data_IF_162035333036
#
_entry.id   IF_162035333036
#
_cell.length_a   1.000
_cell.length_b   1.000
_cell.length_c   1.000
_cell.angle_alpha   90.00
_cell.angle_beta   90.00
_cell.angle_gamma   90.00
#
_symmetry.space_group_name_H-M   'P 1'
#
loop_
_entity.id
_entity.type
_entity.pdbx_description
1 polymer ?
#
# COMPACT_ATOMS: atom_id res chain seq x y z
N UNK A 1 -3.71 13.41 9.97
CA UNK A 1 -4.01 14.89 9.37
C UNK A 1 -5.02 14.36 8.06
N UNK A 2 -5.70 15.33 8.20
CA UNK A 2 -7.13 15.36 6.83
C UNK A 2 -6.44 14.83 5.87
N UNK A 3 -7.42 14.18 4.66
CA UNK A 3 -7.21 14.06 3.22
C UNK A 3 -8.42 15.38 2.62
N UNK A 4 -7.99 15.46 1.29
CA UNK A 4 -9.36 15.56 0.49
C UNK A 4 -8.89 14.69 -1.04
N UNK A 5 -10.03 14.24 -1.53
CA UNK A 5 -9.72 13.87 -2.83
C UNK A 5 -9.69 15.11 -3.71
N UNK A 6 -8.19 14.98 -4.50
CA UNK A 6 -8.86 15.79 -5.70
C UNK A 6 -8.43 15.54 -7.46
N UNK A 7 -8.51 14.28 -7.68
CA UNK A 7 -8.26 13.32 -8.90
C UNK A 7 -7.52 14.35 -9.92
N UNK A 8 -6.68 15.11 -9.68
CA UNK A 8 -5.12 15.67 -10.00
C UNK A 8 -4.97 14.59 -11.14
N UNK A 9 -4.72 15.45 -12.43
CA UNK A 9 -4.07 14.30 -13.44
C UNK A 9 -2.76 13.42 -13.17
N UNK A 10 -2.04 14.40 -12.41
CA UNK A 10 -0.54 14.13 -12.02
C UNK A 10 -0.56 13.55 -11.14
N UNK A 11 -1.97 12.73 -9.89
CA UNK A 11 -1.80 11.99 -8.97
C UNK A 11 -2.31 10.75 -9.43
N UNK A 12 -1.23 9.94 -8.93
CA UNK A 12 -0.98 8.12 -9.26
C UNK A 12 -1.90 7.63 -7.62
N UNK A 13 -2.54 7.93 -7.08
CA UNK A 13 -3.34 7.85 -5.98
C UNK A 13 -4.37 6.94 -6.27
N UNK A 14 -5.05 5.64 -6.13
CA UNK A 14 -6.54 5.19 -6.19
C UNK A 14 -7.48 6.36 -5.94
N UNK A 15 -7.29 7.20 -5.05
CA UNK A 15 -8.32 8.52 -5.00
C UNK A 15 -7.79 9.81 -5.06
N UNK A 16 -6.81 10.03 -5.55
CA UNK A 16 -5.96 11.58 -5.80
C UNK A 16 -6.03 12.03 -4.45
N UNK A 17 -5.67 11.56 -3.58
CA UNK A 17 -5.65 12.19 -2.17
C UNK A 17 -4.67 13.13 -1.92
N UNK A 18 -4.55 14.15 -1.31
CA UNK A 18 -3.70 14.85 -0.92
C UNK A 18 -3.85 15.61 0.39
N UNK A 19 -2.52 15.56 1.03
CA UNK A 19 -2.72 15.73 2.70
C UNK A 19 -3.21 17.56 2.76
N UNK A 20 -4.34 17.57 3.51
CA UNK A 20 -4.78 18.93 4.15
C UNK A 20 -4.07 19.76 5.23
N UNK A 21 -3.29 19.81 4.69
CA UNK A 21 -1.78 20.48 5.69
C UNK A 21 -0.68 20.81 4.46
N UNK A 22 -0.24 21.92 4.71
CA UNK A 22 0.90 22.78 4.25
C UNK A 22 2.40 21.87 5.00
N UNK A 23 3.22 21.07 3.82
CA UNK A 23 3.92 20.52 4.04
C UNK A 23 5.29 21.48 3.63
N UNK A 24 6.11 21.81 4.68
CA UNK A 24 7.33 22.51 4.39
C UNK A 24 8.35 21.35 3.51
N UNK A 25 8.26 21.58 2.31
CA UNK A 25 9.37 20.82 1.50
C UNK A 25 11.10 21.33 1.71
N UNK A 26 11.39 22.49 2.50
CA UNK A 26 12.36 22.83 2.90
C UNK A 26 13.00 21.56 4.44
N UNK A 27 12.20 21.08 4.84
CA UNK A 27 12.39 20.08 5.90
C UNK A 27 12.02 18.73 5.15
N UNK A 28 12.08 18.12 4.24
CA UNK A 28 12.16 17.38 3.30
C UNK A 28 13.51 16.35 3.19
N UNK A 29 13.22 15.00 3.03
CA UNK A 29 14.48 14.61 2.67
C UNK A 29 14.32 13.48 1.43
N UNK A 30 15.74 13.70 0.97
CA UNK A 30 15.43 12.42 -0.02
C UNK A 30 16.27 11.71 0.06
N UNK A 31 15.16 10.38 -0.13
CA UNK A 31 15.44 9.05 -0.09
C UNK A 31 15.75 8.59 -1.06
N UNK A 32 17.56 8.43 -1.43
CA UNK A 32 18.68 7.57 -2.43
C UNK A 32 18.31 6.54 -1.68
N UNK A 33 18.10 5.10 -3.06
CA UNK A 33 18.50 4.05 -2.58
C UNK A 33 18.97 3.29 -4.45
N UNK A 34 20.31 2.46 -3.93
CA UNK A 34 20.84 1.65 -4.87
C UNK A 34 19.87 0.45 -4.86
N UNK A 35 19.85 -0.13 -6.30
CA UNK A 35 19.27 -1.59 -6.17
C UNK A 35 19.45 -2.56 -4.97
N UNK A 36 18.45 -3.09 -4.34
CA UNK A 36 18.48 -4.08 -3.36
C UNK A 36 18.21 -3.39 -2.04
N UNK A 37 18.87 -1.94 -2.15
CA UNK A 37 18.57 -1.43 -0.51
C UNK A 37 17.10 -1.19 -0.56
N UNK A 38 16.44 -0.84 0.96
CA UNK A 38 15.70 -0.53 1.39
C UNK A 38 15.30 0.76 2.45
N UNK A 39 14.13 1.13 2.38
CA UNK A 39 13.91 1.80 3.90
C UNK A 39 12.78 2.00 4.30
N UNK A 40 12.70 2.20 5.74
CA UNK A 40 12.15 1.40 7.33
C UNK A 40 11.53 2.82 7.15
N UNK A 41 9.90 2.56 6.98
CA UNK A 41 9.35 4.08 7.81
C UNK A 41 7.93 3.71 8.19
N UNK A 42 7.53 4.58 9.23
CA UNK A 42 5.97 4.68 9.70
C UNK A 42 5.11 4.53 9.22
N UNK A 43 3.97 3.90 8.72
CA UNK A 43 2.82 3.84 7.99
C UNK A 43 2.24 5.38 7.88
N UNK A 44 2.23 6.12 9.22
CA UNK A 44 1.79 7.18 8.69
C UNK A 44 3.11 8.88 8.72
N UNK A 45 4.05 8.35 8.32
CA UNK A 45 5.20 9.41 7.86
C UNK A 45 4.53 10.11 6.64
N UNK A 46 4.50 11.47 6.63
CA UNK A 46 4.74 12.49 5.45
C UNK A 46 5.43 11.69 4.40
N UNK A 47 4.91 11.51 3.03
CA UNK A 47 6.01 11.18 1.94
C UNK A 47 5.27 11.24 1.17
N UNK A 48 6.09 11.44 -0.45
CA UNK A 48 5.65 11.89 -1.77
C UNK A 48 6.93 11.18 -2.90
N UNK A 49 6.39 11.35 -3.69
CA UNK A 49 7.32 11.37 -4.73
C UNK A 49 7.39 12.32 -6.25
N UNK A 50 8.42 12.86 -6.40
CA UNK A 50 8.50 13.39 -7.72
C UNK A 50 8.27 13.11 -8.75
N UNK A 51 7.82 13.41 -10.20
CA UNK A 51 7.69 13.07 -11.56
C UNK A 51 9.31 12.09 -11.85
N UNK A 52 8.85 11.32 -12.43
CA UNK A 52 9.97 10.55 -12.82
C UNK A 52 10.99 11.32 -14.39
N UNK A 53 12.01 12.01 -14.37
CA UNK A 53 12.71 12.51 -15.30
C UNK A 53 13.55 12.02 -16.47
N UNK A 54 13.60 10.75 -16.02
CA UNK A 54 15.03 9.55 -17.27
C UNK A 54 13.68 9.17 -17.41
N UNK A 55 14.75 8.55 -18.31
CA UNK A 55 14.57 7.16 -19.70
C UNK A 55 13.60 5.96 -19.57
N UNK A 56 14.58 5.83 -17.97
CA UNK A 56 14.31 4.23 -17.31
C UNK A 56 12.73 4.28 -16.54
N UNK A 57 12.12 3.65 -16.44
CA UNK A 57 11.13 3.27 -15.30
C UNK A 57 11.70 3.22 -13.66
N UNK A 58 11.24 3.68 -12.71
CA UNK A 58 11.45 3.69 -11.71
C UNK A 58 10.81 2.58 -10.35
N UNK A 59 11.10 1.70 -9.96
CA UNK A 59 10.42 0.39 -10.01
C UNK A 59 10.74 0.40 -8.17
N UNK A 60 9.51 0.42 -7.50
CA UNK A 60 9.61 0.39 -5.92
C UNK A 60 8.64 -1.11 -5.52
N UNK A 61 9.32 -1.68 -4.54
CA UNK A 61 8.66 -2.69 -4.25
C UNK A 61 8.20 -2.83 -2.94
N UNK A 62 6.84 -2.70 -2.22
CA UNK A 62 6.34 -1.80 -0.65
C UNK A 62 6.20 -3.42 0.03
N UNK A 63 6.21 -4.08 1.46
CA UNK A 63 6.07 -5.08 2.75
C UNK A 63 5.22 -3.78 3.56
N UNK A 64 3.77 -3.83 3.74
CA UNK A 64 3.65 -3.45 5.38
C UNK A 64 3.49 -4.49 6.12
N UNK A 65 4.03 -4.37 7.20
CA UNK A 65 3.96 -5.23 8.59
C UNK A 65 3.10 -4.12 9.28
N UNK A 66 2.72 -5.50 10.54
CA UNK A 66 1.60 -4.96 11.55
C UNK A 66 1.33 -6.50 12.21
N UNK A 67 1.05 -5.58 13.72
CA UNK A 67 0.98 -6.76 14.44
C UNK A 67 -0.48 -7.31 14.51
N UNK A 68 -0.28 -8.64 14.85
CA UNK A 68 -1.24 -9.54 14.80
C UNK A 68 -2.84 -9.05 15.01
N UNK A 69 -2.30 -8.25 16.52
CA UNK A 69 -3.88 -7.29 17.22
C UNK A 69 -4.49 -6.44 15.94
N UNK A 70 -4.05 -6.35 14.59
CA UNK A 70 -4.26 -4.79 13.86
C UNK A 70 -5.75 -5.52 13.02
N UNK A 71 -6.57 -4.54 12.93
CA UNK A 71 -7.66 -5.33 12.36
C UNK A 71 -8.50 -3.97 11.12
N UNK A 72 -8.28 -4.73 9.26
CA UNK A 72 -8.78 -3.91 8.99
C UNK A 72 -10.07 -3.15 9.07
N UNK A 73 -10.25 -1.82 9.06
CA UNK A 73 -11.32 -0.70 8.81
C UNK A 73 -11.81 -1.49 7.68
N UNK A 74 -13.31 -1.43 7.46
CA UNK A 74 -14.57 -1.79 6.26
C UNK A 74 -14.36 -3.09 5.48
N UNK A 75 -13.96 -3.44 6.64
CA UNK A 75 -13.68 -5.07 5.77
C UNK A 75 -12.82 -5.87 5.99
N UNK A 76 -12.72 -7.33 6.54
CA UNK A 76 -12.12 -8.47 6.28
C UNK A 76 -11.34 -8.26 5.06
N UNK A 77 -10.00 -8.50 5.38
CA UNK A 77 -8.98 -8.86 3.85
C UNK A 77 -7.94 -9.85 4.48
N UNK A 78 -7.36 -10.14 3.38
CA UNK A 78 -6.17 -11.22 3.87
C UNK A 78 -4.65 -10.43 3.99
N UNK A 79 -3.97 -11.44 5.20
CA UNK A 79 -2.43 -10.98 5.76
C UNK A 79 -1.97 -11.98 5.92
N UNK A 80 -0.28 -12.38 5.20
CA UNK A 80 0.49 -13.29 5.77
C UNK A 80 1.55 -12.97 6.61
N UNK A 81 1.50 -14.39 7.69
CA UNK A 81 1.56 -14.23 9.01
C UNK A 81 3.68 -14.20 8.37
N UNK A 82 3.82 -13.39 8.82
CA UNK A 82 5.43 -13.18 8.52
C UNK A 82 6.51 -13.62 9.45
N UNK A 83 6.22 -14.01 10.76
CA UNK A 83 6.73 -14.16 12.03
C UNK A 83 5.79 -14.50 13.32
N UNK A 84 6.30 -14.72 14.26
CA UNK A 84 5.09 -15.59 15.35
C UNK A 84 4.10 -16.54 15.27
N UNK A 85 2.78 -16.00 16.13
CA UNK A 85 1.75 -16.90 16.51
C UNK A 85 0.93 -16.02 16.30
N UNK A 86 -0.35 -16.20 15.10
CA UNK A 86 -1.60 -15.15 15.15
C UNK A 86 -2.93 -15.88 16.11
N UNK A 87 -3.07 -15.22 17.08
CA UNK A 87 -4.49 -15.84 18.45
C UNK A 87 -5.68 -15.20 17.83
N UNK A 88 -5.11 -13.68 17.55
CA UNK A 88 -6.59 -12.57 17.05
C UNK A 88 -7.50 -13.06 15.77
N UNK A 89 -7.12 -13.38 14.78
CA UNK A 89 -7.77 -14.10 13.56
C UNK A 89 -8.59 -12.86 12.91
N UNK A 90 -7.61 -11.94 12.87
CA UNK A 90 -8.39 -10.31 11.92
C UNK A 90 -8.58 -10.64 10.58
N UNK A 91 -7.42 -11.58 9.76
CA UNK A 91 -7.42 -11.39 8.23
C UNK A 91 -7.51 -13.05 7.85
N UNK A 92 -7.50 -13.78 6.78
CA UNK A 92 -7.34 -14.40 6.24
C UNK A 92 -6.11 -14.87 5.58
N UNK A 93 -5.94 -16.25 5.64
CA UNK A 93 -4.57 -16.68 5.27
C UNK A 93 -4.05 -16.42 3.94
N UNK A 94 -3.03 -16.27 3.54
CA UNK A 94 -2.61 -16.35 2.40
C UNK A 94 -2.04 -17.70 1.82
N UNK A 95 -2.05 -18.30 1.08
CA UNK A 95 -1.74 -19.70 0.76
C UNK A 95 -0.80 -19.59 -0.27
N UNK A 96 0.26 -20.37 0.24
CA UNK A 96 1.67 -20.18 -0.42
C UNK A 96 1.37 -21.19 -1.70
N UNK A 97 2.15 -19.59 -2.65
CA UNK A 97 1.77 -20.38 -4.43
C UNK A 97 2.62 -21.75 -4.59
N UNK A 98 2.12 -22.80 -5.18
CA UNK A 98 2.99 -24.20 -6.10
C UNK A 98 3.11 -23.24 -6.83
N UNK A 99 3.21 -22.59 -7.41
CA UNK A 99 4.81 -22.40 -8.94
C UNK A 99 4.43 -20.84 -9.07
N UNK A 100 4.78 -20.16 -9.88
CA UNK A 100 4.83 -18.80 -10.60
C UNK A 100 3.61 -19.17 -11.43
N UNK A 101 3.26 -17.97 -11.26
CA UNK A 101 1.50 -17.78 -11.76
C UNK A 101 0.92 -19.00 -11.86
N UNK A 102 0.37 -19.71 -10.72
CA UNK A 102 0.13 -20.59 -10.73
C UNK A 102 -2.02 -20.36 -10.53
N UNK A 103 -2.67 -21.00 -11.67
CA UNK A 103 -4.06 -20.49 -11.90
C UNK A 103 -4.42 -20.02 -10.24
N UNK A 104 -4.19 -20.80 -9.17
CA UNK A 104 -5.00 -20.78 -8.13
C UNK A 104 -4.62 -19.23 -7.31
N UNK A 105 -3.17 -19.35 -7.35
CA UNK A 105 -2.62 -18.39 -6.52
C UNK A 105 -3.15 -17.18 -7.44
N UNK A 106 -3.41 -16.91 -8.99
CA UNK A 106 -3.57 -16.07 -9.59
C UNK A 106 -5.36 -15.71 -9.37
N UNK A 107 -6.03 -16.72 -9.02
CA UNK A 107 -7.19 -16.35 -8.97
C UNK A 107 -7.99 -16.06 -7.23
N UNK A 108 -6.58 -16.33 -6.26
CA UNK A 108 -6.75 -15.86 -5.42
C UNK A 108 -6.66 -14.34 -5.29
N UNK A 109 -5.61 -13.97 -5.89
CA UNK A 109 -4.75 -12.46 -5.38
C UNK A 109 -6.06 -11.82 -6.20
N UNK A 110 -6.47 -12.03 -7.60
CA UNK A 110 -7.49 -11.19 -7.86
C UNK A 110 -8.54 -11.21 -7.13
N UNK A 111 -9.22 -11.98 -6.46
CA UNK A 111 -10.35 -12.24 -5.54
C UNK A 111 -9.82 -11.17 -4.20
N UNK A 112 -8.65 -11.34 -4.00
CA UNK A 112 -8.17 -10.05 -3.06
C UNK A 112 -8.00 -9.12 -3.30
N UNK A 113 -7.59 -8.57 -4.54
CA UNK A 113 -7.77 -7.29 -4.58
C UNK A 113 -9.15 -6.71 -5.26
N UNK A 114 -10.26 -7.27 -5.33
CA UNK A 114 -11.73 -6.73 -5.50
C UNK A 114 -11.93 -6.47 -4.33
N UNK A 115 -11.86 -7.21 -3.42
CA UNK A 115 -12.00 -7.21 -1.95
C UNK A 115 -11.67 -5.81 -1.39
N UNK A 116 -9.76 -5.89 -1.50
CA UNK A 116 -9.47 -4.55 -0.91
C UNK A 116 -10.01 -3.43 -1.86
N UNK A 117 -9.97 -3.52 -3.24
CA UNK A 117 -10.38 -2.15 -3.91
C UNK A 117 -11.90 -1.71 -3.49
N UNK A 118 -12.89 -2.81 -3.14
CA UNK A 118 -14.20 -2.10 -2.89
C UNK A 118 -13.84 -1.55 -1.16
N UNK A 119 -13.16 -1.80 -0.37
CA UNK A 119 -12.92 -1.33 0.64
C UNK A 119 -12.36 0.03 0.43
N UNK A 120 -11.64 0.36 -0.31
CA UNK A 120 -10.50 1.57 -0.97
C UNK A 120 -11.70 2.48 -1.21
N UNK A 121 -12.29 2.13 -2.59
CA UNK A 121 -13.31 3.16 -2.74
C UNK A 121 -14.81 3.52 -2.22
N UNK A 122 -15.13 2.67 -1.12
CA UNK A 122 -16.59 3.11 -0.51
C UNK A 122 -16.51 4.55 -0.22
N UNK A 123 -17.12 5.15 -0.26
CA UNK A 123 -16.87 6.66 0.07
C UNK A 123 -16.08 8.00 -0.77
N UNK A 124 -15.64 6.78 -1.85
CA UNK A 124 -14.76 7.84 -3.10
C UNK A 124 -15.82 8.66 -3.36
N UNK A 125 -15.55 10.16 -3.45
CA UNK A 125 -16.32 10.81 -4.29
C UNK A 125 -15.45 11.23 -5.55
N UNK A 126 -16.94 11.41 -6.63
CA UNK A 126 -15.95 11.59 -8.27
C UNK A 126 -15.76 12.59 -8.31
#
# INVERSE_FOLDING_TARGET
>A
LSHSDTFAANNLLSRGQVLDVDVDEAEAVDLELQPGEMSLHHVLIVHGSEPNQSDLPRHGFVIRYMPTYCKQIGGRTTALLARGQDSYNHFDPVPRPLADMHPDAVAFRAKSNAVVKGILMDGAKN
#
